data_IF_940304704900
#
_entry.id   IF_940304704900
#
_cell.length_a   1.000
_cell.length_b   1.000
_cell.length_c   1.000
_cell.angle_alpha   90.00
_cell.angle_beta   90.00
_cell.angle_gamma   90.00
#
_symmetry.space_group_name_H-M   'P 1'
#
loop_
_entity.id
_entity.type
_entity.pdbx_description
1 polymer ?
#
# COMPACT_ATOMS: atom_id res chain seq x y z
N UNK A 1 22.40 24.20 -26.58
CA UNK A 1 22.51 23.44 -25.57
C UNK A 1 22.20 22.10 -25.72
N UNK A 2 23.28 20.86 -25.78
CA UNK A 2 23.21 19.82 -25.18
C UNK A 2 22.69 19.52 -23.88
N UNK A 3 21.62 19.27 -23.72
CA UNK A 3 21.53 18.75 -22.23
C UNK A 3 21.74 17.05 -21.92
N UNK A 4 22.89 17.31 -21.28
CA UNK A 4 23.74 16.63 -21.31
C UNK A 4 23.45 14.94 -20.47
N UNK A 5 23.54 13.96 -20.94
CA UNK A 5 23.25 12.59 -20.57
C UNK A 5 23.22 11.97 -19.12
N UNK A 6 21.71 11.08 -18.97
CA UNK A 6 21.41 10.95 -18.00
C UNK A 6 22.95 10.70 -16.81
N UNK A 7 22.09 11.52 -15.70
CA UNK A 7 22.95 11.07 -14.40
C UNK A 7 22.83 10.00 -13.64
N UNK A 8 22.99 8.64 -14.29
CA UNK A 8 22.82 7.68 -13.81
C UNK A 8 23.32 7.66 -12.61
N UNK A 9 22.16 8.15 -11.59
CA UNK A 9 22.25 8.83 -9.89
C UNK A 9 22.21 7.52 -9.09
N UNK A 10 23.84 6.02 -9.00
CA UNK A 10 23.57 5.56 -8.41
C UNK A 10 22.49 5.39 -7.15
N UNK A 11 22.32 6.34 -6.43
CA UNK A 11 21.84 6.96 -5.19
C UNK A 11 21.30 8.35 -5.54
N UNK A 12 20.21 8.09 -5.80
CA UNK A 12 19.30 9.24 -5.47
C UNK A 12 18.47 8.88 -4.38
N UNK A 13 18.65 10.07 -3.54
CA UNK A 13 17.42 9.87 -1.97
C UNK A 13 16.14 10.17 -2.40
N UNK A 14 15.53 9.51 -3.88
CA UNK A 14 14.17 9.84 -3.89
C UNK A 14 13.34 8.88 -5.00
N UNK A 15 14.35 8.31 -5.83
CA UNK A 15 13.83 7.25 -6.31
C UNK A 15 13.66 5.84 -5.42
N UNK A 16 12.15 5.45 -5.46
CA UNK A 16 11.84 3.95 -4.70
C UNK A 16 12.45 3.01 -5.91
N UNK A 17 12.99 2.44 -5.44
CA UNK A 17 13.41 1.26 -6.74
C UNK A 17 12.58 0.36 -7.29
N UNK A 18 12.55 -0.45 -8.42
CA UNK A 18 11.34 -1.52 -8.23
C UNK A 18 11.14 -2.82 -7.42
N UNK A 19 12.47 -2.99 -6.49
CA UNK A 19 12.60 -4.12 -5.74
C UNK A 19 12.00 -3.60 -4.53
N UNK A 20 12.02 -1.89 -4.03
CA UNK A 20 11.84 -1.25 -2.37
C UNK A 20 9.81 -1.15 -3.23
N UNK A 21 9.41 -0.97 -4.21
CA UNK A 21 8.19 -0.89 -4.84
C UNK A 21 7.33 -2.23 -4.47
N UNK A 22 8.55 -3.00 -4.82
CA UNK A 22 7.76 -4.60 -4.47
C UNK A 22 7.52 -5.07 -3.18
N UNK A 23 8.18 -4.48 -2.57
CA UNK A 23 8.60 -4.69 -1.10
C UNK A 23 7.46 -4.21 -0.22
N UNK A 24 7.28 -2.86 -0.63
CA UNK A 24 5.82 -1.94 -0.14
C UNK A 24 4.77 -2.23 -0.87
N UNK A 25 4.37 -2.37 -1.98
CA UNK A 25 3.22 -3.63 -2.13
C UNK A 25 3.31 -4.74 -1.35
N UNK A 26 4.25 -5.53 -1.15
CA UNK A 26 3.85 -6.67 -0.50
C UNK A 26 3.73 -6.63 0.83
N UNK A 27 3.99 -5.76 1.96
CA UNK A 27 3.70 -5.38 2.78
C UNK A 27 2.44 -4.56 3.02
N UNK A 28 2.20 -3.91 1.82
CA UNK A 28 0.51 -3.21 2.07
C UNK A 28 -0.73 -4.30 1.81
N UNK A 29 -0.68 -5.26 0.84
CA UNK A 29 -1.24 -6.43 0.49
C UNK A 29 -1.31 -6.98 2.03
N UNK A 30 -0.08 -7.53 2.69
CA UNK A 30 -0.22 -8.13 3.87
C UNK A 30 -0.91 -7.48 4.75
N UNK A 31 -0.79 -6.26 4.88
CA UNK A 31 -2.00 -5.25 6.16
C UNK A 31 -3.32 -5.27 5.41
N UNK A 32 -3.57 -5.16 4.61
CA UNK A 32 -5.28 -5.28 3.92
C UNK A 32 -5.70 -6.59 4.38
N UNK A 33 -4.59 -7.91 4.11
CA UNK A 33 -5.25 -9.43 4.20
C UNK A 33 -5.74 -9.20 5.85
N UNK A 34 -4.75 -8.54 6.85
CA UNK A 34 -4.90 -8.55 8.33
C UNK A 34 -6.19 -7.75 8.75
N UNK A 35 -6.26 -6.49 7.90
CA UNK A 35 -7.63 -5.70 8.14
C UNK A 35 -9.05 -6.16 7.54
N UNK A 36 -8.97 -7.47 6.79
CA UNK A 36 -10.14 -7.90 6.18
C UNK A 36 -10.39 -9.52 6.85
N UNK A 37 -9.23 -9.83 8.04
CA UNK A 37 -9.33 -10.86 8.40
C UNK A 37 -10.14 -10.23 10.12
N UNK A 38 -9.65 -9.24 10.64
CA UNK A 38 -10.07 -9.00 11.90
C UNK A 38 -11.76 -8.47 11.17
N UNK A 39 -11.80 -7.90 10.03
CA UNK A 39 -13.03 -7.22 10.17
C UNK A 39 -14.35 -8.66 10.26
N UNK A 40 -13.94 -9.75 9.46
CA UNK A 40 -14.60 -10.98 9.61
C UNK A 40 -14.77 -11.35 10.99
N UNK A 41 -13.83 -11.11 11.93
CA UNK A 41 -14.08 -11.64 13.04
C UNK A 41 -14.96 -10.39 13.61
N UNK A 42 -15.11 -9.26 13.50
CA UNK A 42 -16.08 -8.35 13.85
C UNK A 42 -17.40 -8.68 13.74
N UNK A 43 -17.53 -9.16 12.27
CA UNK A 43 -18.60 -9.34 11.82
C UNK A 43 -19.19 -10.75 12.53
N UNK A 44 -18.12 -11.33 13.07
CA UNK A 44 -18.54 -12.87 13.58
C UNK A 44 -18.88 -12.86 15.50
N UNK A 45 -18.37 -11.65 15.85
CA UNK A 45 -18.76 -11.21 16.97
C UNK A 45 -20.08 -10.03 17.15
N UNK A 46 -20.53 -9.77 16.06
CA UNK A 46 -21.47 -8.64 16.05
C UNK A 46 -21.61 -7.41 16.64
N UNK A 47 -19.79 -7.22 16.01
CA UNK A 47 -19.75 -6.12 16.19
C UNK A 47 -19.86 -5.22 14.98
N UNK A 48 -20.79 -4.76 14.82
CA UNK A 48 -20.82 -4.31 13.47
C UNK A 48 -20.47 -2.28 13.37
N UNK A 49 -20.18 -1.76 14.26
CA UNK A 49 -19.90 -0.52 14.47
C UNK A 49 -18.08 -0.29 13.79
N UNK A 50 -17.69 -1.58 14.85
CA UNK A 50 -16.38 -1.60 14.75
C UNK A 50 -15.89 -2.47 13.14
N UNK A 51 -16.73 -3.72 12.45
CA UNK A 51 -17.04 -3.42 11.43
C UNK A 51 -16.75 -3.15 10.01
N UNK A 52 -17.75 -1.71 10.51
CA UNK A 52 -17.71 -0.52 9.06
C UNK A 52 -16.25 -0.12 9.65
N UNK A 53 -16.01 0.26 10.43
CA UNK A 53 -14.81 1.49 10.43
C UNK A 53 -13.82 0.95 10.18
N UNK A 54 -13.73 -0.20 10.14
CA UNK A 54 -12.37 -1.39 9.86
C UNK A 54 -12.49 -1.40 8.10
N UNK A 55 -13.69 -1.14 7.48
CA UNK A 55 -14.00 -1.47 6.15
C UNK A 55 -13.29 -0.12 5.42
N UNK A 56 -13.37 0.69 6.40
CA UNK A 56 -13.06 2.28 5.43
C UNK A 56 -11.70 2.29 5.33
N UNK A 57 -11.15 2.20 6.44
CA UNK A 57 -9.53 1.62 6.76
C UNK A 57 -8.89 0.75 5.98
N UNK A 58 -9.82 -0.48 5.28
CA UNK A 58 -9.26 -1.66 4.35
C UNK A 58 -9.62 -0.63 2.84
N UNK A 59 -10.22 0.31 2.77
CA UNK A 59 -10.30 0.87 0.90
C UNK A 59 -9.63 1.88 1.48
N UNK A 60 -8.73 2.35 2.12
CA UNK A 60 -7.68 3.52 2.25
C UNK A 60 -6.44 2.75 1.75
N UNK A 61 -5.78 1.67 2.25
CA UNK A 61 -5.05 0.88 2.04
C UNK A 61 -5.05 0.08 0.45
N UNK A 62 -6.31 -0.48 0.07
CA UNK A 62 -6.46 -0.45 -1.36
C UNK A 62 -6.43 0.58 -2.17
N UNK A 63 -7.02 1.79 -1.94
CA UNK A 63 -6.42 3.02 -2.40
C UNK A 63 -5.31 3.50 -2.43
N UNK A 64 -4.13 3.55 -1.36
CA UNK A 64 -3.30 3.33 -1.45
C UNK A 64 -2.16 2.59 -2.67
N UNK A 65 -2.53 1.50 -2.65
CA UNK A 65 -2.09 0.39 -2.85
C UNK A 65 -2.47 0.54 -4.54
N UNK A 66 -3.56 0.93 -5.10
CA UNK A 66 -3.57 1.20 -6.45
C UNK A 66 -2.99 2.53 -6.97
N UNK A 67 -2.35 3.55 -6.37
CA UNK A 67 -1.56 4.65 -6.25
C UNK A 67 -0.34 4.17 -6.55
N UNK A 68 0.34 3.34 -6.05
CA UNK A 68 1.68 2.60 -6.03
C UNK A 68 1.14 1.74 -7.35
N UNK A 69 0.42 0.71 -7.81
CA UNK A 69 0.55 -0.32 -8.66
C UNK A 69 0.29 0.96 -9.85
N UNK A 70 0.07 2.22 -9.60
CA UNK A 70 -0.20 3.05 -11.34
C UNK A 70 1.21 4.29 -10.90
N UNK A 71 1.82 4.21 -10.00
CA UNK A 71 3.44 4.82 -9.92
C UNK A 71 3.96 4.28 -10.90
#
# INVERSE_FOLDING_TARGET
MEFSKDPKCSHCPGRVTPEEKKMIIAALKGKIERIFKEIKSCEWSGDVPEASAMLEIKEEYENLLKRIEGW
#
